data_IF_666262949997
#
_entry.id   IF_666262949997
#
_cell.length_a   1.000
_cell.length_b   1.000
_cell.length_c   1.000
_cell.angle_alpha   90.00
_cell.angle_beta   90.00
_cell.angle_gamma   90.00
#
_symmetry.space_group_name_H-M   'P 1'
#
loop_
_entity.id
_entity.type
_entity.pdbx_description
1 polymer ?
#
# COMPACT_ATOMS: atom_id res chain seq x y z
N UNK A 1 8.30 12.40 -9.66
CA UNK A 1 7.39 12.36 -10.93
C UNK A 1 8.39 12.64 -11.82
N UNK A 2 7.24 11.90 -13.46
CA UNK A 2 8.17 12.12 -14.52
C UNK A 2 8.23 13.61 -15.40
N UNK A 3 8.82 14.34 -15.46
CA UNK A 3 8.46 15.49 -16.38
C UNK A 3 9.65 15.14 -17.55
N UNK A 4 8.99 15.46 -19.06
CA UNK A 4 10.10 15.06 -19.74
C UNK A 4 10.95 14.14 -19.95
N UNK A 5 10.34 12.93 -19.50
CA UNK A 5 11.01 11.66 -19.64
C UNK A 5 12.36 11.60 -18.57
N UNK A 6 12.03 12.29 -17.48
CA UNK A 6 13.23 12.36 -16.24
C UNK A 6 12.37 12.67 -14.95
N UNK A 7 12.57 11.57 -14.49
CA UNK A 7 12.61 11.38 -12.65
C UNK A 7 13.15 12.44 -11.90
N UNK A 8 11.82 13.59 -11.33
CA UNK A 8 12.16 14.46 -10.69
C UNK A 8 11.17 14.13 -9.09
N UNK A 9 11.87 14.68 -8.17
CA UNK A 9 11.65 14.45 -6.52
C UNK A 9 11.16 16.45 -6.82
N UNK A 10 9.81 15.67 -6.46
CA UNK A 10 9.09 16.99 -6.34
C UNK A 10 8.58 17.33 -4.68
N UNK A 11 9.62 18.24 -3.78
CA UNK A 11 8.35 18.45 -2.20
C UNK A 11 7.00 19.07 -2.51
N UNK A 12 6.38 18.35 -2.32
CA UNK A 12 4.81 18.22 -1.82
C UNK A 12 4.47 18.78 -0.60
N UNK A 13 3.65 19.86 -0.20
CA UNK A 13 2.91 20.70 0.50
C UNK A 13 2.11 20.15 1.04
N UNK A 14 1.63 19.15 2.02
CA UNK A 14 0.42 17.98 1.88
C UNK A 14 -1.04 19.06 2.52
N UNK A 15 -1.75 18.64 2.24
CA UNK A 15 -2.99 19.68 2.91
C UNK A 15 -3.54 19.28 4.05
N UNK A 16 -3.23 17.30 4.34
CA UNK A 16 -3.31 16.32 5.34
C UNK A 16 -2.23 15.72 5.46
N UNK A 17 -2.24 14.99 6.55
CA UNK A 17 -1.06 14.34 6.70
C UNK A 17 -1.55 13.11 7.57
N UNK A 18 -1.75 12.24 7.80
CA UNK A 18 -2.07 11.08 8.42
C UNK A 18 -1.11 9.66 8.16
N UNK A 19 -1.77 8.91 9.37
CA UNK A 19 -0.86 7.56 9.16
C UNK A 19 -1.79 6.44 8.97
N UNK A 20 -3.05 6.71 8.71
CA UNK A 20 -3.90 5.77 8.56
C UNK A 20 -4.88 6.01 6.93
N UNK A 21 -4.66 4.63 6.08
CA UNK A 21 -4.89 4.66 4.98
C UNK A 21 -6.20 5.02 4.26
N UNK A 22 -7.01 4.19 5.76
CA UNK A 22 -8.83 4.48 5.33
C UNK A 22 -8.92 6.08 5.76
N UNK A 23 -8.16 6.96 6.36
CA UNK A 23 -8.53 8.14 6.02
C UNK A 23 -8.14 8.85 4.92
N UNK A 24 -6.71 8.55 4.20
CA UNK A 24 -6.55 8.79 2.89
C UNK A 24 -7.24 8.55 1.86
N UNK A 25 -7.44 7.34 1.86
CA UNK A 25 -9.01 6.73 1.25
C UNK A 25 -10.29 7.62 0.60
N UNK A 26 -10.93 7.75 2.07
CA UNK A 26 -11.85 8.64 2.12
C UNK A 26 -12.15 10.54 1.92
N UNK A 27 -10.69 10.57 2.57
CA UNK A 27 -10.28 12.22 1.69
C UNK A 27 -10.05 12.37 0.33
N UNK A 28 -9.52 11.26 -0.39
CA UNK A 28 -9.63 11.03 -2.02
C UNK A 28 -10.76 11.16 -2.46
N UNK A 29 -11.74 10.24 -2.00
CA UNK A 29 -12.93 10.10 -3.19
C UNK A 29 -13.88 11.09 -2.65
N UNK A 30 -13.43 11.90 -1.47
CA UNK A 30 -13.76 13.23 -1.07
C UNK A 30 -13.70 14.32 -2.14
N UNK A 31 -12.82 14.20 -2.80
CA UNK A 31 -12.07 15.00 -4.04
C UNK A 31 -10.53 16.03 -3.18
N UNK A 32 -10.80 16.08 -1.99
CA UNK A 32 -9.47 16.15 -1.58
C UNK A 32 -7.91 16.34 -1.43
N UNK A 33 -7.47 15.73 -2.67
CA UNK A 33 -6.61 15.65 -3.19
C UNK A 33 -5.91 14.40 -4.06
N UNK A 34 -4.97 13.66 -4.18
CA UNK A 34 -4.24 12.41 -4.45
C UNK A 34 -3.47 12.21 -3.27
N UNK A 35 -3.33 10.96 -3.09
CA UNK A 35 -3.08 9.78 -2.13
C UNK A 35 -2.27 8.73 -2.85
N UNK A 36 -1.21 7.68 -2.46
CA UNK A 36 -0.92 6.65 -2.61
C UNK A 36 -0.71 5.64 -1.48
N UNK A 37 -1.57 4.67 -1.73
CA UNK A 37 -2.15 3.67 -1.10
C UNK A 37 -1.93 1.98 -1.99
N UNK A 38 -1.69 1.26 -1.07
CA UNK A 38 -1.25 -0.20 -1.65
C UNK A 38 -2.71 -0.49 -1.97
N UNK A 39 -2.49 -1.27 -3.39
CA UNK A 39 -3.91 -1.78 -4.50
C UNK A 39 -4.73 -1.97 -3.89
N UNK A 40 -5.05 -2.99 -2.55
CA UNK A 40 -5.67 -3.56 -1.63
C UNK A 40 -6.47 -2.45 -0.92
N UNK A 41 -6.16 -1.72 -0.73
CA UNK A 41 -7.25 0.09 -0.50
C UNK A 41 -8.23 0.14 -1.15
N UNK A 42 -7.62 0.33 -2.39
CA UNK A 42 -8.09 1.32 -3.76
C UNK A 42 -9.03 0.24 -4.65
N UNK A 43 -8.63 -0.83 -4.59
CA UNK A 43 -9.05 -2.07 -5.93
C UNK A 43 -10.62 -1.91 -6.49
N UNK A 44 -11.44 -1.42 -5.11
CA UNK A 44 -12.68 -1.66 -5.82
C UNK A 44 -13.03 -0.07 -6.12
N UNK A 45 -12.51 1.02 -5.57
CA UNK A 45 -12.78 2.22 -6.14
C UNK A 45 -12.32 2.69 -7.50
N UNK A 46 -11.08 1.81 -7.66
CA UNK A 46 -10.80 1.79 -9.12
C UNK A 46 -11.83 1.50 -10.23
N UNK A 47 -12.50 -0.15 -9.75
CA UNK A 47 -12.72 -0.86 -10.49
C UNK A 47 -14.53 -0.17 -10.78
N UNK A 48 -14.70 0.95 -10.03
CA UNK A 48 -16.03 1.31 -10.09
C UNK A 48 -15.96 3.18 -10.41
N UNK A 49 -15.06 3.12 -10.76
CA UNK A 49 -14.32 4.30 -11.43
C UNK A 49 -14.62 5.79 -10.81
N UNK A 50 -14.47 5.52 -9.30
CA UNK A 50 -14.69 6.38 -8.26
C UNK A 50 -12.74 6.98 -7.58
N UNK A 51 -12.37 5.93 -8.77
CA UNK A 51 -10.52 6.73 -8.10
C UNK A 51 -9.80 6.74 -10.02
N UNK A 52 -8.59 7.26 -10.44
CA UNK A 52 -8.26 7.04 -11.39
C UNK A 52 -6.87 7.17 -11.04
N UNK A 53 -5.81 6.28 -11.97
CA UNK A 53 -4.55 6.04 -11.35
C UNK A 53 -3.85 7.18 -12.63
N UNK A 54 -3.09 8.29 -11.46
CA UNK A 54 -2.20 9.22 -12.56
C UNK A 54 -1.00 9.00 -13.12
N UNK A 55 -0.25 8.46 -12.38
CA UNK A 55 1.16 7.66 -12.47
C UNK A 55 1.23 6.07 -13.30
N UNK A 56 0.73 5.79 -13.68
CA UNK A 56 0.50 4.21 -14.33
C UNK A 56 2.25 3.88 -15.46
N UNK A 57 3.03 5.32 -15.56
CA UNK A 57 4.33 4.76 -16.54
C UNK A 57 4.98 4.92 -15.60
N UNK A 58 5.26 5.00 -14.15
CA UNK A 58 6.37 4.77 -12.83
C UNK A 58 6.54 3.62 -12.44
N UNK A 59 7.81 2.89 -12.14
CA UNK A 59 7.92 2.00 -11.58
C UNK A 59 7.18 1.50 -10.41
N UNK A 60 6.67 0.48 -10.55
CA UNK A 60 6.02 0.03 -8.69
C UNK A 60 6.98 0.14 -7.96
N UNK A 61 6.64 0.31 -6.71
CA UNK A 61 7.47 0.50 -5.51
C UNK A 61 7.47 -1.11 -4.61
N UNK A 62 8.25 -1.87 -5.04
CA UNK A 62 8.10 -3.22 -4.17
C UNK A 62 8.17 -2.51 -2.91
N UNK A 63 6.90 -3.03 -1.77
CA UNK A 63 6.73 -3.07 -0.54
C UNK A 63 6.58 -4.54 -0.25
N UNK A 64 7.17 -5.08 0.84
CA UNK A 64 7.48 -6.32 1.57
C UNK A 64 6.95 -6.51 2.58
N UNK A 65 6.21 -6.92 2.83
CA UNK A 65 5.38 -7.87 4.25
C UNK A 65 6.33 -8.89 4.62
N UNK A 66 6.42 -8.72 6.34
CA UNK A 66 7.24 -9.30 7.16
C UNK A 66 6.71 -9.82 8.03
N UNK A 67 6.69 -11.07 8.54
CA UNK A 67 6.48 -11.57 9.38
C UNK A 67 7.38 -11.44 10.94
N UNK A 68 7.40 -10.87 11.76
CA UNK A 68 8.17 -10.61 12.88
C UNK A 68 7.82 -11.93 14.36
N UNK A 69 9.13 -12.25 14.58
CA UNK A 69 8.82 -13.53 15.45
C UNK A 69 10.10 -13.46 16.42
N UNK A 70 10.07 -13.97 18.05
CA UNK A 70 11.93 -13.56 18.71
C UNK A 70 12.30 -14.39 18.45
N UNK A 71 12.17 -16.02 17.86
CA UNK A 71 13.41 -16.56 17.45
C UNK A 71 12.68 -17.71 17.00
N UNK A 72 13.72 -18.27 15.97
CA UNK A 72 13.71 -19.70 15.04
C UNK A 72 14.12 -20.98 15.55
N UNK A 73 14.15 -20.80 17.15
CA UNK A 73 15.06 -21.96 17.89
C UNK A 73 14.00 -22.30 18.40
N UNK A 74 13.12 -23.31 18.74
CA UNK A 74 11.88 -23.76 19.35
C UNK A 74 10.67 -23.30 19.31
N UNK A 75 10.41 -22.90 17.97
CA UNK A 75 9.08 -22.43 17.51
C UNK A 75 7.82 -23.08 18.33
N UNK A 76 6.77 -23.10 18.62
CA UNK A 76 6.03 -23.55 19.32
C UNK A 76 5.31 -24.02 18.09
N UNK A 77 4.36 -25.20 17.98
CA UNK A 77 3.70 -25.63 17.19
C UNK A 77 2.43 -24.90 16.61
N UNK A 78 1.84 -24.14 17.97
CA UNK A 78 1.19 -23.20 17.44
C UNK A 78 1.53 -21.69 16.41
N UNK A 79 2.38 -21.52 16.70
CA UNK A 79 3.04 -20.08 16.25
C UNK A 79 3.62 -21.08 14.86
N UNK A 80 4.11 -21.53 14.61
CA UNK A 80 3.97 -22.68 13.45
C UNK A 80 2.89 -22.55 12.33
N UNK A 81 1.59 -23.44 12.93
CA UNK A 81 0.72 -23.38 12.18
C UNK A 81 0.33 -21.89 11.65
N UNK A 82 0.80 -20.93 12.85
CA UNK A 82 0.04 -19.53 12.17
C UNK A 82 0.78 -19.21 11.03
N UNK A 83 2.42 -19.26 11.22
CA UNK A 83 2.82 -18.89 9.96
C UNK A 83 2.84 -19.88 8.46
N UNK A 84 2.10 -20.74 8.72
CA UNK A 84 1.71 -21.65 7.78
C UNK A 84 0.50 -21.20 6.98
N UNK A 85 -0.36 -20.22 7.98
CA UNK A 85 -1.88 -20.20 7.74
C UNK A 85 -1.57 -18.81 7.06
N UNK A 86 -0.86 -17.74 7.43
CA UNK A 86 -0.39 -16.73 6.52
C UNK A 86 0.43 -16.55 5.46
N UNK A 87 1.14 -17.38 5.14
CA UNK A 87 1.74 -17.66 4.18
C UNK A 87 0.71 -18.34 3.33
N UNK A 88 -0.07 -19.19 2.94
CA UNK A 88 -1.54 -19.60 2.73
C UNK A 88 -1.88 -18.31 2.30
N UNK A 89 -2.30 -17.62 3.30
CA UNK A 89 -3.46 -16.35 2.88
C UNK A 89 -2.51 -15.18 1.82
N UNK A 90 -1.43 -14.94 1.95
CA UNK A 90 -0.80 -13.46 1.55
C UNK A 90 0.09 -14.03 0.25
N UNK A 91 0.07 -15.76 -0.01
CA UNK A 91 0.89 -16.00 -1.35
C UNK A 91 -0.02 -15.69 -2.83
N UNK A 92 -0.65 -14.57 -2.55
CA UNK A 92 -1.61 -14.31 -3.83
C UNK A 92 -1.09 -12.68 -4.72
#
# INVERSE_FOLDING_TARGET
>A
MIISNQLINVDVRPRVKTNDGNIELAMTLAGQGICRLPEFYIADNLKTGQLEILFEDLPETEMNVYLLYPSRKHLSPKVRCFIDLIEEMLAK
#
